data_IF_386679800197
#
_entry.id   IF_386679800197
#
_cell.length_a   1.000
_cell.length_b   1.000
_cell.length_c   1.000
_cell.angle_alpha   90.00
_cell.angle_beta   90.00
_cell.angle_gamma   90.00
#
_symmetry.space_group_name_H-M   'P 1'
#
loop_
_entity.id
_entity.type
_entity.pdbx_description
1 polymer ?
#
# COMPACT_ATOMS: atom_id res chain seq x y z
N UNK A 1 23.43 -2.46 0.71
CA UNK A 1 23.68 -1.22 -0.05
C UNK A 1 23.69 -1.55 -1.88
N UNK A 2 23.89 -3.05 -2.17
CA UNK A 2 24.44 -3.42 -3.28
C UNK A 2 23.33 -4.02 -4.13
N UNK A 3 22.39 -4.29 -3.67
CA UNK A 3 21.66 -5.13 -4.55
C UNK A 3 20.22 -3.98 -5.68
N UNK A 4 19.84 -3.01 -4.89
CA UNK A 4 18.97 -2.10 -5.59
C UNK A 4 19.77 -1.82 -6.97
N UNK A 5 20.87 -0.97 -6.37
CA UNK A 5 21.98 -0.73 -7.92
C UNK A 5 22.33 -1.22 -8.68
N UNK A 6 22.11 -2.84 -8.74
CA UNK A 6 23.04 -4.05 -9.70
C UNK A 6 21.59 -4.16 -10.29
N UNK A 7 19.95 -3.90 -9.53
CA UNK A 7 18.93 -4.19 -10.27
C UNK A 7 18.84 -3.09 -11.35
N UNK A 8 18.64 -1.91 -11.02
CA UNK A 8 18.96 -0.83 -11.96
C UNK A 8 19.84 -0.39 -12.72
N UNK A 9 21.09 -0.91 -12.28
CA UNK A 9 21.75 -1.49 -13.79
C UNK A 9 21.18 -2.22 -15.18
N UNK A 10 21.12 -3.65 -14.45
CA UNK A 10 20.59 -4.56 -15.12
C UNK A 10 18.88 -4.07 -15.98
N UNK A 11 18.43 -3.38 -15.38
CA UNK A 11 17.18 -2.76 -16.08
C UNK A 11 16.98 -1.92 -17.09
N UNK A 12 18.55 -0.81 -16.77
CA UNK A 12 18.80 -0.12 -17.87
C UNK A 12 19.62 -0.52 -19.00
N UNK A 13 20.03 -1.29 -18.88
CA UNK A 13 21.09 -1.81 -20.05
C UNK A 13 20.30 -2.90 -20.73
N UNK A 14 18.79 -3.57 -20.01
CA UNK A 14 17.93 -3.89 -21.27
C UNK A 14 17.49 -2.87 -21.44
N UNK A 15 17.16 -2.04 -21.06
CA UNK A 15 16.30 -1.00 -21.98
C UNK A 15 17.27 -0.29 -22.85
N UNK A 16 18.33 0.33 -22.85
CA UNK A 16 19.48 0.76 -23.55
C UNK A 16 19.60 0.42 -24.27
N UNK A 17 19.77 -1.41 -24.49
CA UNK A 17 20.46 -2.27 -25.77
C UNK A 17 19.44 -2.97 -26.23
N UNK A 18 18.12 -2.80 -25.99
CA UNK A 18 16.69 -3.21 -26.92
C UNK A 18 17.08 -1.52 -27.29
N UNK A 19 17.15 -1.39 -28.74
CA UNK A 19 16.85 -0.02 -29.05
C UNK A 19 15.44 0.30 -29.42
N UNK A 20 14.89 1.52 -28.74
CA UNK A 20 13.24 2.08 -28.86
C UNK A 20 12.88 1.50 -30.25
N UNK A 21 13.11 0.50 -31.27
CA UNK A 21 12.22 0.14 -32.21
C UNK A 21 11.09 -0.20 -31.21
N UNK A 22 10.41 0.39 -30.86
CA UNK A 22 8.95 0.06 -30.52
C UNK A 22 7.50 -0.47 -31.55
N UNK A 23 8.00 -1.41 -32.15
CA UNK A 23 6.92 -2.09 -32.52
C UNK A 23 6.07 -2.05 -31.60
N UNK A 24 5.00 -1.44 -31.72
CA UNK A 24 4.05 -1.80 -30.30
C UNK A 24 3.28 -3.18 -29.47
N UNK A 25 3.52 -3.97 -30.20
CA UNK A 25 3.55 -5.42 -29.82
C UNK A 25 4.75 -5.95 -28.43
N UNK A 26 5.61 -5.07 -28.40
CA UNK A 26 6.60 -5.83 -28.20
C UNK A 26 6.47 -5.20 -26.24
N UNK A 27 6.47 -4.10 -26.24
CA UNK A 27 6.11 -2.87 -24.88
C UNK A 27 4.48 -3.49 -24.76
N UNK A 28 3.97 -4.10 -25.34
CA UNK A 28 2.42 -4.17 -24.80
C UNK A 28 2.63 -5.50 -24.16
N UNK A 29 3.60 -7.12 -24.52
CA UNK A 29 3.87 -8.08 -24.01
C UNK A 29 4.50 -7.64 -22.96
N UNK A 30 5.58 -6.90 -22.68
CA UNK A 30 6.39 -6.72 -21.95
C UNK A 30 5.68 -6.02 -20.39
N UNK A 31 4.89 -5.10 -21.06
CA UNK A 31 4.16 -4.02 -19.71
C UNK A 31 3.12 -5.43 -19.42
N UNK A 32 2.24 -6.55 -20.39
CA UNK A 32 1.35 -7.62 -19.93
C UNK A 32 2.17 -8.24 -18.89
N UNK A 33 3.46 -9.11 -19.33
CA UNK A 33 4.28 -9.59 -17.96
C UNK A 33 4.88 -9.02 -17.24
N UNK A 34 4.68 -8.07 -17.56
CA UNK A 34 5.00 -6.97 -15.96
C UNK A 34 3.89 -7.12 -14.81
N UNK A 35 2.89 -6.93 -15.61
CA UNK A 35 1.63 -6.83 -14.75
C UNK A 35 1.23 -8.30 -14.20
N UNK A 36 1.97 -9.37 -15.06
CA UNK A 36 1.20 -10.69 -14.74
C UNK A 36 2.28 -11.16 -13.38
N UNK A 37 3.60 -10.81 -14.19
CA UNK A 37 4.76 -11.18 -13.29
C UNK A 37 4.86 -10.44 -11.40
N UNK A 38 3.55 -8.86 -11.76
CA UNK A 38 3.35 -8.29 -10.35
C UNK A 38 3.02 -9.02 -9.53
N UNK A 39 3.91 -9.34 -8.03
CA UNK A 39 3.76 -10.34 -6.82
C UNK A 39 2.85 -9.46 -6.37
N UNK A 40 1.68 -8.84 -6.69
CA UNK A 40 0.04 -8.57 -6.56
C UNK A 40 -0.75 -10.09 -6.95
N UNK A 41 -0.01 -11.28 -7.33
CA UNK A 41 -0.86 -12.59 -7.96
C UNK A 41 0.21 -13.70 -6.55
N UNK A 42 1.12 -13.32 -6.37
CA UNK A 42 1.95 -14.61 -5.15
C UNK A 42 1.86 -14.00 -4.24
N UNK A 43 1.25 -13.14 -3.56
CA UNK A 43 0.35 -12.78 -2.22
C UNK A 43 -0.87 -12.99 -2.47
N UNK A 44 -1.58 -13.28 -2.80
CA UNK A 44 -2.87 -13.54 -2.67
C UNK A 44 -3.20 -14.99 -2.06
N UNK A 45 -2.84 -15.74 -2.46
CA UNK A 45 -2.47 -17.38 -2.02
C UNK A 45 -2.23 -17.92 -0.31
N UNK A 46 -1.69 -16.72 0.23
CA UNK A 46 -1.39 -16.59 1.49
C UNK A 46 -2.40 -15.88 2.42
N UNK A 47 -3.69 -15.85 2.16
CA UNK A 47 -4.12 -14.74 2.96
C UNK A 47 -4.87 -16.04 4.13
N UNK A 48 -4.15 -15.97 5.30
CA UNK A 48 -4.44 -16.68 6.51
C UNK A 48 -5.82 -16.42 6.43
N UNK A 49 -6.68 -17.65 7.25
CA UNK A 49 -8.23 -16.86 7.71
C UNK A 49 -7.70 -16.27 8.53
N UNK A 50 -7.02 -15.75 9.60
CA UNK A 50 -6.72 -15.05 10.79
C UNK A 50 -6.39 -13.47 9.86
N UNK A 51 -5.95 -13.44 8.99
CA UNK A 51 -5.44 -12.03 8.67
C UNK A 51 -6.80 -11.48 7.86
N UNK A 52 -7.88 -12.15 7.25
CA UNK A 52 -9.16 -12.02 6.97
C UNK A 52 -10.10 -11.10 7.82
N UNK A 53 -10.18 -11.82 9.01
CA UNK A 53 -10.62 -11.99 10.38
C UNK A 53 -10.21 -10.90 10.95
N UNK A 54 -8.71 -10.39 11.34
CA UNK A 54 -7.90 -9.49 11.90
C UNK A 54 -8.85 -8.31 10.71
N UNK A 55 -8.56 -8.28 9.83
CA UNK A 55 -8.57 -6.82 8.93
C UNK A 55 -10.17 -6.35 9.18
N UNK A 56 -11.17 -7.27 9.28
CA UNK A 56 -12.78 -7.29 9.77
C UNK A 56 -12.44 -6.59 10.86
N UNK A 57 -12.18 -7.13 12.15
CA UNK A 57 -12.32 -6.65 13.42
C UNK A 57 -11.23 -5.31 13.55
N UNK A 58 -9.83 -4.81 12.70
CA UNK A 58 -9.75 -3.88 12.73
C UNK A 58 -10.31 -2.67 12.50
N UNK A 59 -11.41 -2.81 11.12
CA UNK A 59 -12.11 -1.85 10.61
C UNK A 59 -13.02 -1.42 11.58
N UNK A 60 -13.72 -2.74 12.58
CA UNK A 60 -14.93 -2.56 12.98
C UNK A 60 -14.35 -1.82 14.74
N UNK A 61 -13.39 -1.67 14.75
CA UNK A 61 -12.67 -1.85 16.53
C UNK A 61 -12.25 -0.23 16.18
N UNK A 62 -11.73 0.15 14.65
CA UNK A 62 -11.05 1.83 14.11
C UNK A 62 -13.18 2.50 14.22
N UNK A 63 -13.92 2.20 14.52
CA UNK A 63 -15.14 2.64 13.94
C UNK A 63 -15.49 3.76 15.25
N UNK A 64 -16.02 5.04 14.86
CA UNK A 64 -16.92 5.81 15.80
C UNK A 64 -18.22 5.44 16.46
N UNK A 65 -18.81 4.32 15.53
CA UNK A 65 -20.03 3.49 16.15
C UNK A 65 -19.74 2.32 17.11
N UNK A 66 -18.40 1.70 16.84
CA UNK A 66 -18.03 0.83 17.76
C UNK A 66 -18.05 1.46 19.46
N UNK A 67 -17.21 2.51 19.49
CA UNK A 67 -17.22 3.52 20.30
C UNK A 67 -18.42 3.58 21.69
N UNK A 68 -19.36 3.98 20.86
CA UNK A 68 -20.54 4.55 21.06
C UNK A 68 -21.33 2.95 21.90
N UNK A 69 -21.21 2.16 21.19
CA UNK A 69 -21.58 1.15 21.24
C UNK A 69 -21.15 0.33 22.99
N UNK A 70 -19.89 0.26 22.73
CA UNK A 70 -19.03 -0.22 23.81
C UNK A 70 -19.47 0.46 25.31
N UNK A 71 -19.67 1.95 25.00
CA UNK A 71 -19.72 3.12 26.22
C UNK A 71 -21.51 2.49 26.84
N UNK A 72 -22.38 2.31 25.90
CA UNK A 72 -23.31 1.88 25.93
C UNK A 72 -23.36 0.82 27.25
N UNK A 73 -22.79 -0.46 26.42
CA UNK A 73 -22.58 -1.02 27.49
C UNK A 73 -22.08 -1.47 28.59
N UNK A 74 -20.64 -0.64 28.65
CA UNK A 74 -20.37 0.03 30.22
C UNK A 74 -21.00 0.09 30.99
N UNK A 75 -22.18 1.71 30.26
CA UNK A 75 -22.78 2.10 31.73
C UNK A 75 -24.36 1.27 32.07
N UNK A 76 -24.73 0.32 31.02
CA UNK A 76 -25.45 -0.60 31.18
C UNK A 76 -24.93 -1.50 32.33
N UNK A 77 -23.58 -2.15 32.26
CA UNK A 77 -23.47 -3.17 33.52
C UNK A 77 -23.26 -2.24 34.43
N UNK A 78 -23.01 -1.44 34.75
CA UNK A 78 -22.51 -0.74 35.79
C UNK A 78 -24.32 -0.16 36.46
N UNK A 79 -25.10 -0.41 35.63
CA UNK A 79 -27.13 0.31 36.10
C UNK A 79 -27.35 -0.71 36.60
N UNK A 80 -27.39 -1.99 35.72
CA UNK A 80 -27.31 -3.80 36.18
C UNK A 80 -27.16 -4.37 37.83
N UNK A 81 -25.68 -4.12 37.59
CA UNK A 81 -24.70 -4.22 38.87
C UNK A 81 -25.29 -3.51 40.37
N UNK A 82 -25.41 -1.97 40.12
CA UNK A 82 -26.07 -1.40 40.99
C UNK A 82 -27.22 -1.57 41.12
N UNK A 83 -28.09 -2.07 40.36
CA UNK A 83 -29.56 -2.63 41.00
C UNK A 83 -29.89 -3.75 41.38
N UNK A 84 -28.80 -4.53 41.67
CA UNK A 84 -28.55 -6.02 42.22
C UNK A 84 -28.08 -6.35 43.80
N UNK A 85 -27.61 -5.38 44.42
CA UNK A 85 -27.26 -4.80 46.14
C UNK A 85 -26.82 -6.15 46.41
N UNK A 86 -28.03 -7.26 46.70
CA UNK A 86 -27.03 -8.07 47.69
C UNK A 86 -26.72 -9.60 46.61
N UNK A 87 -26.96 -8.81 45.16
CA UNK A 87 -26.90 -10.83 44.25
C UNK A 87 -25.83 -9.87 43.56
N UNK A 88 -25.43 -8.74 43.24
CA UNK A 88 -24.77 -8.22 42.70
C UNK A 88 -23.02 -8.69 42.26
N UNK A 89 -22.98 -8.90 40.92
CA UNK A 89 -21.66 -9.81 40.69
C UNK A 89 -20.85 -9.21 40.43
N UNK A 90 -20.79 -7.77 40.36
CA UNK A 90 -19.66 -6.94 40.47
C UNK A 90 -20.11 -5.79 41.21
N UNK A 91 -20.14 -5.25 42.60
CA UNK A 91 -20.60 -4.61 43.43
C UNK A 91 -19.28 -3.03 43.50
N UNK A 92 -19.97 -2.27 43.51
CA UNK A 92 -19.18 -0.95 43.47
C UNK A 92 -17.57 -1.02 44.64
N UNK A 93 -16.41 -1.15 44.48
CA UNK A 93 -15.86 -0.29 43.20
C UNK A 93 -15.73 -0.61 41.43
N UNK A 94 -16.97 -2.22 41.49
CA UNK A 94 -16.83 -2.63 39.83
C UNK A 94 -15.10 -3.12 39.32
N UNK A 95 -14.38 -4.11 40.28
CA UNK A 95 -13.41 -4.85 40.30
C UNK A 95 -13.21 -5.48 39.00
N UNK A 96 -14.46 -6.21 38.49
CA UNK A 96 -14.08 -6.75 37.60
C UNK A 96 -14.13 -6.35 36.33
N UNK A 97 -14.77 -5.34 36.25
CA UNK A 97 -14.92 -4.70 35.00
C UNK A 97 -13.68 -3.90 34.69
N UNK A 98 -12.89 -3.05 36.05
CA UNK A 98 -11.94 -2.60 35.69
C UNK A 98 -10.86 -3.40 35.68
N UNK A 99 -10.67 -4.92 35.71
CA UNK A 99 -10.23 -5.95 35.32
C UNK A 99 -9.98 -6.56 33.79
N UNK A 100 -11.43 -6.44 33.26
CA UNK A 100 -11.46 -6.30 31.77
C UNK A 100 -11.24 -5.55 31.06
N UNK A 101 -11.16 -4.26 31.41
CA UNK A 101 -10.90 -2.87 30.68
C UNK A 101 -9.16 -2.72 30.91
N UNK A 102 -8.53 -2.94 32.17
CA UNK A 102 -6.88 -3.34 31.88
C UNK A 102 -6.54 -4.52 30.71
N UNK A 103 -7.30 -5.04 30.98
CA UNK A 103 -6.85 -6.62 29.95
C UNK A 103 -7.10 -5.64 28.62
N UNK A 104 -8.31 -5.49 28.04
CA UNK A 104 -8.19 -4.82 26.40
C UNK A 104 -7.70 -3.46 26.43
N UNK A 105 -7.03 -2.70 27.19
CA UNK A 105 -5.61 -1.76 27.13
C UNK A 105 -4.54 -2.05 26.99
N UNK A 106 -4.45 -3.86 27.60
CA UNK A 106 -2.71 -3.83 27.29
C UNK A 106 -2.99 -4.51 26.02
N UNK A 107 -4.02 -4.91 24.73
CA UNK A 107 -3.32 -5.95 23.95
C UNK A 107 -4.10 -4.55 23.20
N UNK A 108 -4.63 -3.36 23.17
CA UNK A 108 -4.61 -2.45 22.51
C UNK A 108 -3.60 -1.63 21.64
N UNK A 109 -2.41 -1.32 22.05
CA UNK A 109 -1.26 -1.03 21.74
C UNK A 109 -0.51 -2.14 20.58
N UNK A 110 -0.19 -3.52 21.17
CA UNK A 110 0.06 -4.36 20.10
C UNK A 110 -0.91 -4.48 18.66
N UNK A 111 -1.79 -4.18 19.21
CA UNK A 111 -3.00 -4.54 17.75
C UNK A 111 -2.87 -3.51 17.32
N UNK A 112 -3.09 -2.19 17.14
CA UNK A 112 -2.72 -0.89 16.85
C UNK A 112 -1.46 -1.26 15.96
N UNK A 113 -0.17 -1.49 16.61
CA UNK A 113 1.29 -1.66 15.99
C UNK A 113 1.27 -2.71 15.16
N UNK A 114 0.18 -3.46 14.64
CA UNK A 114 0.34 -4.34 14.12
C UNK A 114 -0.39 -4.21 12.71
N UNK A 115 -1.49 -3.19 13.03
CA UNK A 115 -2.22 -2.59 11.97
C UNK A 115 -1.64 -1.69 11.43
N UNK A 116 -0.87 -0.64 12.24
CA UNK A 116 -0.21 0.08 11.17
C UNK A 116 1.24 -0.33 11.01
N UNK A 117 1.73 -1.48 11.20
CA UNK A 117 2.71 -1.99 9.95
C UNK A 117 2.49 -2.78 8.98
N UNK A 118 1.21 -2.98 9.25
CA UNK A 118 0.53 -3.48 7.87
C UNK A 118 -0.03 -2.74 6.70
N UNK A 119 -0.08 -1.48 7.25
CA UNK A 119 -0.38 -0.21 6.51
C UNK A 119 0.75 0.08 5.81
N UNK A 120 1.81 0.37 6.62
CA UNK A 120 2.89 0.71 6.44
C UNK A 120 3.30 0.04 5.20
N UNK A 121 3.40 -1.39 4.89
CA UNK A 121 3.98 -2.26 4.18
C UNK A 121 3.43 -1.90 3.28
N UNK A 122 2.02 -2.03 3.21
CA UNK A 122 1.04 -1.66 2.05
C UNK A 122 1.19 -0.01 1.24
N UNK A 123 2.19 1.01 2.30
CA UNK A 123 1.87 2.31 1.49
C UNK A 123 3.39 2.13 1.18
N UNK A 124 4.57 1.44 1.93
CA UNK A 124 5.99 1.32 1.09
C UNK A 124 5.87 0.87 -0.35
N UNK A 125 4.96 0.03 -0.62
CA UNK A 125 4.49 -0.99 -2.10
C UNK A 125 4.22 0.10 -2.50
N UNK A 126 2.97 0.83 -2.94
CA UNK A 126 2.68 1.62 -3.05
C UNK A 126 3.89 2.71 -3.93
N UNK A 127 4.45 3.31 -3.02
CA UNK A 127 5.49 4.56 -3.11
C UNK A 127 6.44 3.87 -4.06
N UNK A 128 7.01 2.15 -4.17
CA UNK A 128 7.78 1.91 -5.08
C UNK A 128 7.21 1.34 -6.24
N UNK A 129 6.08 1.53 -6.50
CA UNK A 129 4.84 1.42 -7.66
C UNK A 129 5.16 2.84 -8.37
N UNK A 130 4.88 3.81 -7.51
CA UNK A 130 4.49 4.69 -7.54
C UNK A 130 6.13 5.72 -8.61
N UNK A 131 7.17 5.16 -7.94
CA UNK A 131 8.62 5.38 -8.35
C UNK A 131 8.85 4.84 -9.68
N UNK A 132 8.42 3.66 -9.46
CA UNK A 132 9.18 3.02 -11.14
C UNK A 132 7.85 3.46 -12.14
N UNK A 133 6.69 4.18 -11.96
CA UNK A 133 6.06 4.96 -13.08
C UNK A 133 6.36 6.25 -13.19
N UNK A 134 7.39 6.67 -12.35
CA UNK A 134 7.88 8.18 -12.93
C UNK A 134 9.39 8.13 -13.74
N UNK A 135 9.98 7.56 -12.74
CA UNK A 135 11.24 7.01 -13.74
C UNK A 135 10.61 6.20 -15.31
N UNK A 136 9.22 5.54 -15.35
CA UNK A 136 9.14 5.38 -17.07
C UNK A 136 9.32 6.27 -17.57
N UNK A 137 8.30 7.58 -17.04
CA UNK A 137 7.10 8.69 -17.45
C UNK A 137 9.01 9.57 -18.03
N UNK A 138 10.29 9.74 -16.93
CA UNK A 138 10.96 10.76 -17.61
C UNK A 138 11.96 10.31 -18.41
N UNK A 139 12.01 8.70 -18.37
CA UNK A 139 12.44 8.08 -19.97
C UNK A 139 11.94 8.55 -20.89
N UNK A 140 10.45 8.15 -21.23
CA UNK A 140 9.71 8.58 -22.52
C UNK A 140 9.92 9.68 -23.04
N UNK A 141 10.02 10.61 -21.69
CA UNK A 141 9.97 12.33 -22.26
C UNK A 141 11.77 12.46 -22.54
N UNK A 142 12.81 12.06 -21.81
CA UNK A 142 13.68 11.77 -22.60
C UNK A 142 13.82 11.45 -24.00
N UNK A 143 13.26 10.23 -24.16
CA UNK A 143 12.86 9.40 -25.73
C UNK A 143 12.64 10.96 -26.73
N UNK A 144 11.33 11.27 -26.46
CA UNK A 144 10.45 12.11 -26.94
C UNK A 144 11.16 13.31 -27.56
N UNK A 145 12.03 14.11 -26.41
CA UNK A 145 13.00 14.81 -26.37
C UNK A 145 14.09 15.08 -27.62
N UNK A 146 14.82 13.68 -27.32
CA UNK A 146 15.77 13.09 -28.65
C UNK A 146 15.62 12.74 -30.28
N UNK A 147 14.07 12.29 -30.21
CA UNK A 147 13.44 12.34 -31.27
C UNK A 147 13.09 13.63 -31.92
N UNK A 148 12.51 14.26 -31.02
CA UNK A 148 12.11 15.48 -31.07
C UNK A 148 13.79 16.82 -32.16
N UNK A 149 14.78 16.95 -31.44
CA UNK A 149 16.18 17.38 -31.82
C UNK A 149 16.60 16.67 -32.95
N UNK A 150 16.14 15.50 -33.06
CA UNK A 150 16.55 15.03 -34.67
C UNK A 150 15.78 15.39 -35.66
N UNK A 151 14.37 15.63 -35.45
CA UNK A 151 13.74 15.81 -36.55
C UNK A 151 13.65 17.28 -36.62
N UNK A 152 14.50 18.04 -35.51
CA UNK A 152 14.83 19.24 -36.08
C UNK A 152 15.61 19.73 -36.75
N UNK A 153 16.88 19.00 -36.43
CA UNK A 153 18.21 18.69 -36.98
C UNK A 153 17.93 18.21 -38.80
N UNK A 154 17.01 17.57 -39.12
CA UNK A 154 16.85 16.87 -40.20
C UNK A 154 16.17 17.62 -40.74
N UNK A 155 15.17 18.93 -40.35
CA UNK A 155 14.75 19.44 -41.06
C UNK A 155 14.95 20.89 -40.95
N UNK A 156 15.69 21.02 -40.54
CA UNK A 156 16.98 22.10 -40.13
C UNK A 156 17.77 22.22 -41.02
N UNK A 157 18.32 20.60 -41.71
CA UNK A 157 19.49 20.81 -42.73
C UNK A 157 18.64 20.50 -44.00
N UNK A 158 17.18 20.71 -44.33
CA UNK A 158 16.34 20.26 -45.81
C UNK A 158 16.09 22.34 -46.01
N UNK A 159 16.16 22.95 -45.46
CA UNK A 159 15.69 24.49 -45.37
C UNK A 159 17.30 24.63 -45.92
N UNK A 160 18.73 24.48 -45.52
CA UNK A 160 19.79 25.18 -45.92
C UNK A 160 19.89 24.81 -47.34
N UNK A 161 19.40 23.58 -48.12
CA UNK A 161 19.36 22.74 -49.51
C UNK A 161 18.64 23.52 -50.58
N UNK A 162 17.56 24.51 -49.75
CA UNK A 162 16.66 25.03 -51.09
C UNK A 162 17.41 26.42 -51.40
N UNK A 163 18.75 27.18 -50.80
CA UNK A 163 18.53 28.31 -51.14
C UNK A 163 20.32 28.34 -51.85
N UNK A 164 20.45 28.00 -52.88
CA UNK A 164 21.81 27.60 -53.82
C UNK A 164 21.21 27.69 -54.67
#
# INVERSE_FOLDING_TARGET
MDDLDKKEKELLDYILNNDLDLDDEEAITLIKEKINSNPRNKQKNEYSFGDRAADKIAKFAGSWTFIIIFIIVLISWMIINNKMDDKAFDPYPFILLNLVLSCVAAIQAPLIMMSQNRQEEKDRQRAEDDYIVNLKTEIIIRDIHKKLDQLLEENGSDKVYEDK
#
